data_IF_219434235317
#
_entry.id   IF_219434235317
#
_cell.length_a   1.000
_cell.length_b   1.000
_cell.length_c   1.000
_cell.angle_alpha   90.00
_cell.angle_beta   90.00
_cell.angle_gamma   90.00
#
_symmetry.space_group_name_H-M   'P 1'
#
loop_
_entity.id
_entity.type
_entity.pdbx_description
1 polymer ?
#
# COMPACT_ATOMS: atom_id res chain seq x y z
N UNK A 1 -72.63 -15.58 -26.86
CA UNK A 1 -71.00 -15.07 -27.78
C UNK A 1 -69.70 -14.75 -26.37
N UNK A 2 -69.06 -15.43 -25.94
CA UNK A 2 -67.87 -14.91 -25.29
C UNK A 2 -66.88 -14.55 -26.06
N UNK A 3 -65.57 -13.99 -26.00
CA UNK A 3 -64.79 -13.43 -26.83
C UNK A 3 -63.40 -13.89 -25.29
N UNK A 4 -62.61 -14.84 -25.42
CA UNK A 4 -61.59 -15.08 -24.51
C UNK A 4 -60.34 -14.57 -24.86
N UNK A 5 -60.13 -13.36 -24.37
CA UNK A 5 -58.90 -12.50 -24.09
C UNK A 5 -57.20 -13.43 -23.89
N UNK A 6 -57.12 -13.55 -25.24
CA UNK A 6 -55.71 -14.57 -25.29
C UNK A 6 -54.54 -13.65 -24.64
N UNK A 7 -54.20 -14.20 -23.27
CA UNK A 7 -53.31 -13.22 -22.47
C UNK A 7 -52.22 -12.80 -23.30
N UNK A 8 -51.54 -11.60 -23.24
CA UNK A 8 -50.42 -11.48 -24.09
C UNK A 8 -49.11 -11.92 -23.82
N UNK A 9 -48.93 -12.79 -24.38
CA UNK A 9 -47.41 -13.35 -24.46
C UNK A 9 -46.12 -12.48 -23.94
N UNK A 10 -46.37 -10.98 -23.85
CA UNK A 10 -45.73 -9.60 -24.05
C UNK A 10 -45.23 -9.75 -22.31
N UNK A 11 -46.60 -9.93 -21.78
CA UNK A 11 -46.25 -10.13 -19.81
C UNK A 11 -45.50 -11.32 -19.59
N UNK A 12 -44.31 -12.38 -20.16
CA UNK A 12 -44.17 -13.08 -19.76
C UNK A 12 -42.23 -12.77 -20.12
N UNK A 13 -42.15 -11.72 -21.25
CA UNK A 13 -40.45 -11.62 -21.57
C UNK A 13 -40.16 -10.89 -20.42
N UNK A 14 -40.83 -9.86 -20.00
CA UNK A 14 -40.72 -8.81 -19.14
C UNK A 14 -40.09 -9.29 -17.88
N UNK A 15 -41.04 -10.69 -17.36
CA UNK A 15 -40.70 -10.87 -15.76
C UNK A 15 -38.85 -12.02 -15.77
N UNK A 16 -38.49 -12.28 -16.61
CA UNK A 16 -37.49 -12.95 -16.96
C UNK A 16 -36.04 -12.17 -17.30
N UNK A 17 -36.00 -11.14 -17.63
CA UNK A 17 -34.95 -10.07 -18.12
C UNK A 17 -34.72 -9.32 -16.66
N UNK A 18 -35.78 -9.57 -15.42
CA UNK A 18 -35.03 -9.28 -14.21
C UNK A 18 -34.15 -9.83 -13.42
N UNK A 19 -34.50 -11.56 -13.67
CA UNK A 19 -33.81 -12.24 -12.98
C UNK A 19 -31.61 -12.07 -13.33
N UNK A 20 -31.86 -12.11 -14.55
CA UNK A 20 -30.35 -11.80 -14.57
C UNK A 20 -29.66 -10.97 -14.66
N UNK A 21 -30.00 -9.58 -14.16
CA UNK A 21 -29.70 -8.55 -14.09
C UNK A 21 -28.71 -8.05 -12.39
N UNK A 22 -28.94 -9.26 -11.95
CA UNK A 22 -28.36 -8.69 -10.27
C UNK A 22 -27.37 -9.62 -10.27
N UNK A 23 -26.41 -10.12 -10.77
CA UNK A 23 -25.38 -10.57 -10.78
C UNK A 23 -23.91 -9.74 -11.49
N UNK A 24 -24.32 -9.27 -12.24
CA UNK A 24 -23.50 -7.61 -12.61
C UNK A 24 -23.19 -6.46 -12.51
N UNK A 25 -24.17 -6.22 -11.39
CA UNK A 25 -24.10 -4.89 -11.13
C UNK A 25 -23.37 -4.52 -9.22
N UNK A 26 -22.85 -6.09 -9.16
CA UNK A 26 -22.04 -5.92 -7.85
C UNK A 26 -20.27 -5.96 -8.41
N UNK A 27 -19.96 -6.21 -9.15
CA UNK A 27 -19.00 -6.39 -10.13
C UNK A 27 -18.45 -4.73 -10.67
N UNK A 28 -19.32 -4.14 -11.36
CA UNK A 28 -18.97 -2.55 -11.66
C UNK A 28 -18.36 -1.68 -10.91
N UNK A 29 -19.29 -1.91 -9.37
CA UNK A 29 -19.21 -0.99 -8.35
C UNK A 29 -17.95 -0.82 -7.88
N UNK A 30 -17.40 -2.02 -7.90
CA UNK A 30 -16.01 -2.37 -7.10
C UNK A 30 -14.52 -1.34 -8.16
N UNK A 31 -15.03 -1.53 -9.74
CA UNK A 31 -13.74 -0.64 -10.22
C UNK A 31 -14.21 0.85 -10.41
N UNK A 32 -15.08 1.52 -10.48
CA UNK A 32 -15.66 3.08 -9.97
C UNK A 32 -15.04 3.66 -8.71
N UNK A 33 -14.99 2.93 -7.79
CA UNK A 33 -14.09 3.52 -6.13
C UNK A 33 -13.03 3.51 -6.25
N UNK A 34 -12.50 3.02 -7.41
CA UNK A 34 -10.79 3.13 -7.08
C UNK A 34 -9.98 4.23 -7.53
N UNK A 35 -10.93 5.21 -7.69
CA UNK A 35 -9.99 6.50 -8.64
C UNK A 35 -10.44 7.64 -7.54
N UNK A 36 -10.57 7.46 -6.08
CA UNK A 36 -10.93 8.67 -5.37
C UNK A 36 -10.08 8.28 -3.98
N UNK A 37 -9.31 7.63 -4.25
CA UNK A 37 -7.96 7.27 -2.88
C UNK A 37 -6.67 7.48 -3.18
N UNK A 38 -6.39 8.41 -2.28
CA UNK A 38 -5.12 8.98 -1.83
C UNK A 38 -4.46 10.24 -3.34
N UNK A 39 -5.27 11.02 -3.07
CA UNK A 39 -4.07 12.27 -2.73
C UNK A 39 -3.74 12.19 -1.22
N UNK A 40 -3.46 10.94 -0.66
CA UNK A 40 -2.35 11.41 0.43
C UNK A 40 -1.54 12.12 0.37
N UNK A 41 -1.74 13.98 1.03
CA UNK A 41 -1.02 14.50 1.10
C UNK A 41 0.54 13.79 2.20
N UNK A 42 1.57 13.66 1.26
CA UNK A 42 2.51 13.01 2.44
C UNK A 42 2.42 13.85 3.37
N UNK A 43 2.01 12.77 5.00
CA UNK A 43 2.74 13.37 6.12
C UNK A 43 3.96 13.63 5.99
N UNK A 44 4.29 14.81 6.63
CA UNK A 44 5.42 15.88 6.33
C UNK A 44 6.46 14.88 6.23
N UNK A 45 7.27 14.66 5.52
CA UNK A 45 8.19 13.28 5.74
C UNK A 45 8.90 13.81 7.09
N UNK A 46 9.54 13.58 8.17
CA UNK A 46 10.23 13.29 9.24
C UNK A 46 11.15 13.54 7.74
N UNK A 47 12.69 14.72 8.38
CA UNK A 47 13.57 15.18 7.63
C UNK A 47 14.49 13.78 7.50
N UNK A 48 14.25 13.11 6.44
CA UNK A 48 14.58 12.05 5.72
C UNK A 48 16.07 12.44 5.21
N UNK A 49 17.12 12.01 5.70
CA UNK A 49 18.68 12.21 5.58
C UNK A 49 19.09 11.52 4.32
N UNK A 50 19.41 12.19 3.28
CA UNK A 50 19.71 11.68 2.13
C UNK A 50 21.29 11.51 2.20
N UNK A 51 21.49 9.85 1.83
CA UNK A 51 23.05 9.99 1.81
C UNK A 51 23.17 9.04 0.77
N UNK A 52 24.16 10.19 -0.26
CA UNK A 52 25.22 9.58 -1.19
C UNK A 52 25.62 7.66 -1.24
N UNK A 53 25.72 6.93 -2.15
CA UNK A 53 26.07 5.82 -2.54
C UNK A 53 27.62 5.29 -2.64
N UNK A 54 28.67 6.25 -2.27
CA UNK A 54 29.92 5.32 -1.91
C UNK A 54 29.67 4.72 -0.47
N UNK A 55 30.46 3.82 -0.98
CA UNK A 55 30.38 2.57 0.10
C UNK A 55 30.62 2.38 1.68
N UNK A 56 31.44 3.46 2.02
CA UNK A 56 31.52 4.48 3.39
C UNK A 56 29.99 4.56 4.07
N UNK A 57 29.52 5.82 3.30
CA UNK A 57 28.31 6.60 4.07
C UNK A 57 27.45 5.37 4.18
N UNK A 58 26.99 4.23 3.83
CA UNK A 58 26.23 3.34 4.26
C UNK A 58 26.17 2.53 5.07
N UNK A 59 27.90 1.75 4.83
CA UNK A 59 28.11 1.11 6.33
C UNK A 59 28.19 1.64 7.43
N UNK A 60 28.68 3.19 7.26
CA UNK A 60 28.64 4.54 8.22
C UNK A 60 27.17 4.10 9.19
N UNK A 61 26.54 4.05 8.08
CA UNK A 61 24.75 4.93 8.61
C UNK A 61 24.03 2.87 9.27
N UNK A 62 24.88 1.94 8.50
CA UNK A 62 24.12 0.90 9.16
C UNK A 62 24.75 0.99 10.58
N UNK A 63 25.92 1.00 11.17
CA UNK A 63 26.70 0.77 12.15
C UNK A 63 26.48 1.82 13.48
N UNK A 64 25.89 2.95 12.79
CA UNK A 64 25.60 4.07 13.69
C UNK A 64 24.04 3.59 14.24
N UNK A 65 23.25 3.08 13.45
CA UNK A 65 22.03 3.09 13.76
C UNK A 65 21.55 1.48 14.13
N UNK A 66 22.70 1.16 13.78
CA UNK A 66 22.78 -0.27 14.40
C UNK A 66 21.19 -1.57 13.40
N UNK A 67 21.49 -1.40 12.28
CA UNK A 67 20.86 -1.81 11.18
C UNK A 67 21.14 -3.35 10.97
N UNK A 68 19.92 -3.93 10.61
CA UNK A 68 20.06 -5.22 10.24
C UNK A 68 19.18 -5.72 8.78
N UNK A 69 19.77 -6.44 7.71
CA UNK A 69 19.04 -6.39 6.70
C UNK A 69 17.36 -7.71 6.42
N UNK A 70 18.11 -8.85 7.86
CA UNK A 70 17.01 -9.85 7.69
C UNK A 70 16.19 -9.79 9.30
N UNK A 71 16.37 -8.19 9.96
CA UNK A 71 15.71 -8.10 10.49
C UNK A 71 15.70 -8.28 12.34
N UNK A 72 14.90 -8.01 12.96
CA UNK A 72 15.50 -8.30 14.83
C UNK A 72 14.70 -9.60 14.88
N UNK A 73 14.65 -10.13 16.41
CA UNK A 73 13.51 -11.26 16.80
C UNK A 73 11.93 -10.16 17.05
N UNK A 74 11.48 -11.14 17.59
CA UNK A 74 9.94 -10.85 17.44
C UNK A 74 9.81 -9.63 18.79
N UNK A 75 10.71 -10.07 20.27
CA UNK A 75 10.82 -9.11 21.37
C UNK A 75 10.95 -7.45 20.38
N UNK A 76 12.06 -7.40 19.81
CA UNK A 76 12.85 -6.17 19.21
C UNK A 76 11.55 -5.40 18.44
N UNK A 77 11.63 -3.99 18.84
CA UNK A 77 10.70 -3.04 18.04
C UNK A 77 12.08 -2.35 17.23
N UNK A 78 12.00 -2.05 15.68
CA UNK A 78 12.79 -1.00 15.46
C UNK A 78 11.98 0.16 15.20
N UNK A 79 13.30 1.23 15.63
CA UNK A 79 12.90 2.36 15.41
C UNK A 79 12.87 3.43 14.32
N UNK A 80 13.86 2.88 13.69
CA UNK A 80 13.94 3.81 11.97
C UNK A 80 14.38 2.78 11.10
N UNK A 81 14.34 2.85 8.97
CA UNK A 81 14.56 2.07 8.71
C UNK A 81 15.03 3.00 7.23
N UNK A 82 16.26 2.16 6.65
CA UNK A 82 16.92 2.36 5.59
C UNK A 82 15.87 2.23 4.41
N UNK A 83 15.61 2.87 3.31
CA UNK A 83 15.25 2.80 2.12
C UNK A 83 15.80 2.88 1.37
N UNK A 84 15.79 2.39 -0.27
CA UNK A 84 16.27 3.03 -1.53
C UNK A 84 15.16 3.92 -2.11
N UNK A 85 15.21 4.73 -2.34
CA UNK A 85 13.56 5.90 -2.82
C UNK A 85 14.16 5.20 -4.43
N UNK A 86 12.86 5.34 -5.60
CA UNK A 86 12.61 5.19 -6.85
C UNK A 86 14.09 5.80 -7.38
N UNK A 87 14.58 6.80 -7.62
CA UNK A 87 15.24 7.68 -8.16
C UNK A 87 17.04 7.06 -7.64
N UNK A 88 17.07 6.32 -6.68
CA UNK A 88 18.61 5.39 -6.04
C UNK A 88 19.04 5.69 -4.71
N UNK A 89 18.52 7.02 -4.52
CA UNK A 89 18.83 7.62 -3.06
C UNK A 89 18.69 6.58 -2.15
N UNK A 90 19.40 6.76 -0.60
CA UNK A 90 19.12 6.13 0.20
C UNK A 90 18.99 6.95 1.65
N UNK A 91 17.70 6.29 2.24
CA UNK A 91 17.32 7.53 2.98
C UNK A 91 17.13 6.90 4.15
N UNK A 92 17.55 7.30 5.53
CA UNK A 92 17.40 6.60 7.04
C UNK A 92 15.44 7.63 6.90
N UNK A 93 14.86 6.89 7.48
CA UNK A 93 13.21 6.99 7.84
C UNK A 93 12.91 6.28 8.90
N UNK A 94 11.58 6.54 9.39
CA UNK A 94 11.32 6.04 10.40
C UNK A 94 10.77 4.57 10.19
N UNK A 95 10.62 3.93 10.99
CA UNK A 95 10.27 2.70 11.27
C UNK A 95 8.94 2.48 10.70
N UNK A 96 7.48 3.32 10.08
CA UNK A 96 6.37 3.13 10.00
C UNK A 96 6.40 3.13 8.72
N UNK A 97 7.31 4.20 7.92
CA UNK A 97 7.61 4.64 6.70
C UNK A 97 7.97 3.34 6.19
N UNK A 98 9.24 2.66 6.72
CA UNK A 98 10.46 1.83 5.94
C UNK A 98 8.95 0.60 5.82
N UNK A 99 8.22 0.08 7.03
CA UNK A 99 7.18 -0.88 6.50
C UNK A 99 5.81 -0.41 5.83
N UNK A 100 5.84 0.81 5.51
CA UNK A 100 4.77 1.20 4.25
C UNK A 100 5.33 0.84 3.22
N UNK A 101 7.21 1.09 2.95
CA UNK A 101 7.25 0.44 1.22
C UNK A 101 7.22 -0.82 1.41
N UNK A 102 7.78 -1.73 2.58
CA UNK A 102 7.86 -2.81 2.44
C UNK A 102 6.43 -4.02 2.14
N UNK A 103 4.71 -3.19 2.15
CA UNK A 103 3.83 -3.34 2.39
C UNK A 103 3.25 -2.64 0.66
N UNK A 104 4.09 -1.86 -0.14
CA UNK A 104 3.88 -1.66 -1.21
C UNK A 104 2.77 -0.54 -1.09
N UNK A 105 2.77 0.39 0.23
CA UNK A 105 1.80 1.33 0.18
C UNK A 105 2.44 2.46 -0.23
N UNK A 106 4.25 2.39 -0.12
CA UNK A 106 5.16 3.87 -0.42
C UNK A 106 5.79 3.29 -1.64
N UNK A 107 6.28 3.99 -2.70
CA UNK A 107 7.90 3.34 -3.54
C UNK A 107 8.66 3.97 -3.01
N UNK A 108 9.46 2.33 -3.29
CA UNK A 108 10.63 2.53 -3.16
C UNK A 108 11.27 0.83 -2.44
N UNK A 109 12.47 0.66 -2.05
CA UNK A 109 12.55 -0.97 -1.64
C UNK A 109 13.27 -0.38 0.00
N UNK A 110 12.79 -1.57 0.86
CA UNK A 110 13.26 -1.39 2.38
C UNK A 110 14.72 -2.55 2.44
N UNK A 111 15.64 -1.93 2.57
CA UNK A 111 16.59 -1.92 2.85
C UNK A 111 17.16 -2.84 4.05
N UNK A 112 16.93 -2.04 4.65
CA UNK A 112 17.19 -2.59 6.67
C UNK A 112 16.35 -1.69 7.57
N UNK A 113 16.10 -2.59 8.46
CA UNK A 113 15.93 -2.06 9.44
C UNK A 113 16.68 -1.72 11.18
N UNK A 114 16.10 -0.82 11.62
CA UNK A 114 17.18 -0.45 12.45
C UNK A 114 16.61 0.18 13.72
N UNK A 115 17.54 0.32 14.61
CA UNK A 115 17.12 0.12 16.17
C UNK A 115 17.33 1.72 17.07
N UNK A 116 18.20 2.15 15.59
CA UNK A 116 18.33 3.92 15.77
C UNK A 116 19.75 4.12 16.85
N UNK A 117 20.37 5.66 16.66
CA UNK A 117 21.49 5.64 17.36
C UNK A 117 21.39 4.59 18.88
N UNK A 118 22.94 4.68 19.39
CA UNK A 118 22.75 4.01 20.87
C UNK A 118 23.21 5.52 21.24
N UNK A 119 22.04 5.52 21.91
CA UNK A 119 21.92 6.68 23.38
C UNK A 119 23.02 5.76 24.16
N UNK A 120 24.42 6.89 24.33
CA UNK A 120 25.24 7.17 25.04
C UNK A 120 24.31 7.67 26.37
N UNK A 121 24.20 6.67 27.41
CA UNK A 121 23.73 6.99 29.05
C UNK A 121 24.89 7.94 29.41
#
# INVERSE_FOLDING_TARGET
MSVFAASPSWLRVGIHAVRTATTVSALTLLVGYGAMSSVATPPPADPARRIDMSSGPLDAMMRENRCSFTGFDRDVIPSTAIIRTPDGATELVSFDRGWSVFLGEAAGDLVAVCLGPSRAG
#
